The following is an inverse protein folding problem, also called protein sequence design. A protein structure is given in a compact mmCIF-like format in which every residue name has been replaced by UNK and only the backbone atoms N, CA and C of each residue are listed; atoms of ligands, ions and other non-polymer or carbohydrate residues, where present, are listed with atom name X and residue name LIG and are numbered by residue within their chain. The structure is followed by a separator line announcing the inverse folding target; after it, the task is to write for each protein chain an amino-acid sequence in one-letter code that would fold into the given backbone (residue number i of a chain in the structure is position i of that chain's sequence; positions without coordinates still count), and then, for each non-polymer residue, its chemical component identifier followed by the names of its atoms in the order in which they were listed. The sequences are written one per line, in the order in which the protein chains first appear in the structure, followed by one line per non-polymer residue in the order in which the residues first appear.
data_IF_349691906614
#
_entry.id   IF_349691906614
#
_cell.length_a   1.000
_cell.length_b   1.000
_cell.length_c   1.000
_cell.angle_alpha   90.00
_cell.angle_beta   90.00
_cell.angle_gamma   90.00
#
_symmetry.space_group_name_H-M   'P 1'
#
loop_
_entity.id
_entity.type
_entity.pdbx_description
1 polymer ?
#
# COMPACT_ATOMS: atom_id res chain seq x y z
N UNK A 1 -20.09 -7.47 5.77
CA UNK A 1 -20.19 -8.66 5.45
C UNK A 1 -21.00 -9.22 4.78
N UNK A 2 -21.53 -9.17 3.37
CA UNK A 2 -22.45 -9.28 2.66
C UNK A 2 -22.50 -11.03 2.51
N UNK A 3 -23.98 -11.61 2.34
CA UNK A 3 -24.45 -12.40 2.02
C UNK A 3 -24.77 -12.59 0.39
N UNK A 4 -25.34 -11.92 0.21
CA UNK A 4 -25.97 -11.76 -1.56
C UNK A 4 -25.31 -10.35 -2.39
N UNK A 5 -24.86 -9.39 -1.85
CA UNK A 5 -23.71 -8.13 -2.32
C UNK A 5 -22.78 -8.31 -2.53
N UNK A 6 -22.25 -7.97 -3.83
CA UNK A 6 -20.94 -7.05 -3.68
C UNK A 6 -20.78 -5.97 -2.72
N UNK A 7 -19.02 -6.03 -2.39
CA UNK A 7 -18.87 -5.05 -1.62
C UNK A 7 -18.51 -4.17 -2.94
N UNK A 8 -18.32 -2.76 -2.51
CA UNK A 8 -17.03 -2.03 -3.16
C UNK A 8 -16.22 -1.80 -3.03
N UNK A 9 -15.11 -1.85 -4.19
CA UNK A 9 -13.86 -1.72 -3.59
C UNK A 9 -13.12 -0.33 -2.92
N UNK A 10 -12.42 -0.43 -1.92
CA UNK A 10 -12.44 0.79 -0.53
C UNK A 10 -11.03 1.40 -2.06
N UNK A 11 -11.63 2.74 -2.09
CA UNK A 11 -10.69 3.84 -2.51
C UNK A 11 -9.39 4.22 -1.95
N UNK A 12 -8.62 3.92 -2.16
CA UNK A 12 -6.89 4.06 -1.85
C UNK A 12 -6.57 5.16 -1.62
N UNK A 13 -5.49 6.36 -0.97
CA UNK A 13 -4.98 7.53 -1.56
C UNK A 13 -3.84 6.90 -2.41
N UNK A 14 -3.01 7.60 -3.53
CA UNK A 14 -1.61 7.07 -3.89
C UNK A 14 -0.78 7.27 -3.17
N UNK A 15 0.43 6.60 -3.35
CA UNK A 15 1.39 7.13 -2.82
C UNK A 15 2.27 8.39 -2.45
N UNK A 16 2.41 8.99 -1.67
CA UNK A 16 2.99 10.31 -1.46
C UNK A 16 4.26 10.75 -2.13
N UNK A 17 5.43 10.13 -2.68
CA UNK A 17 6.56 9.95 -3.06
C UNK A 17 6.47 9.85 -4.62
N UNK A 18 6.02 8.58 -4.76
CA UNK A 18 5.44 8.43 -6.40
C UNK A 18 4.19 8.71 -6.99
N UNK A 19 2.91 9.59 -6.67
CA UNK A 19 2.12 9.16 -6.86
C UNK A 19 1.51 7.69 -7.26
N UNK A 20 1.62 6.89 -7.17
CA UNK A 20 0.78 5.13 -7.41
C UNK A 20 0.32 4.90 -6.68
N UNK A 21 -0.97 4.59 -6.97
CA UNK A 21 -1.87 3.51 -6.48
C UNK A 21 -1.15 1.99 -6.39
N UNK A 22 -0.59 1.47 -6.76
CA UNK A 22 -0.12 0.34 -6.93
C UNK A 22 0.81 0.65 -5.96
N UNK A 23 1.87 0.98 -5.79
CA UNK A 23 2.90 1.25 -4.96
C UNK A 23 1.94 1.22 -3.47
N UNK A 24 1.13 2.19 -3.36
CA UNK A 24 0.03 2.48 -1.79
C UNK A 24 -0.37 1.29 -1.64
N UNK A 25 -0.77 0.39 -2.56
CA UNK A 25 -1.84 -0.78 -2.12
C UNK A 25 -0.57 -1.78 -1.71
N UNK A 26 0.67 -1.74 -2.68
CA UNK A 26 1.70 -2.64 -2.01
C UNK A 26 1.97 -2.63 -0.43
N UNK A 27 2.54 -1.04 -0.19
CA UNK A 27 2.59 -1.08 1.11
C UNK A 27 1.35 -1.47 1.89
N UNK A 28 0.33 -0.96 1.99
CA UNK A 28 -0.82 -1.43 2.78
C UNK A 28 -0.73 -3.31 2.78
N UNK A 29 -0.17 -3.64 1.64
CA UNK A 29 -0.29 -5.22 1.92
C UNK A 29 1.47 -5.86 2.95
N UNK A 30 1.94 -5.35 2.91
CA UNK A 30 3.27 -5.44 3.12
C UNK A 30 3.44 -4.98 4.48
N UNK A 31 2.44 -3.71 4.88
CA UNK A 31 2.64 -3.67 6.72
C UNK A 31 1.68 -4.63 7.76
N UNK A 32 2.74 -4.97 8.70
CA UNK A 32 2.64 -5.66 9.72
C UNK A 32 2.42 -4.77 10.66
N UNK A 33 1.16 -5.21 11.67
CA UNK A 33 0.68 -4.52 13.14
C UNK A 33 0.47 -2.69 12.60
N UNK A 34 -0.04 -2.51 11.50
CA UNK A 34 -0.40 -0.75 11.34
C UNK A 34 0.86 -0.28 10.86
N UNK A 35 1.99 -0.43 10.60
CA UNK A 35 3.33 0.17 11.02
C UNK A 35 3.64 1.08 9.54
N UNK A 36 2.68 1.88 9.48
CA UNK A 36 2.99 2.55 7.73
C UNK A 36 4.13 2.76 7.52
N UNK A 37 5.16 3.64 8.63
CA UNK A 37 6.46 4.59 8.36
C UNK A 37 6.85 3.45 8.28
N UNK A 38 7.32 2.09 9.10
CA UNK A 38 8.14 1.41 8.56
C UNK A 38 8.09 0.21 7.61
N UNK A 39 6.91 -0.15 7.03
CA UNK A 39 6.52 -0.04 5.13
C UNK A 39 6.98 0.46 4.80
N UNK A 40 6.54 1.82 4.70
CA UNK A 40 7.33 2.65 3.52
C UNK A 40 8.31 2.56 3.54
N UNK A 41 9.36 2.66 4.37
CA UNK A 41 11.03 3.04 4.49
C UNK A 41 11.55 1.72 3.96
N UNK A 42 10.95 0.50 4.08
CA UNK A 42 11.43 -0.82 3.61
C UNK A 42 11.46 -0.68 2.35
N UNK A 43 10.33 -0.24 1.23
CA UNK A 43 10.12 -0.57 0.06
C UNK A 43 10.72 0.89 -0.83
N UNK A 44 10.88 1.65 0.25
CA UNK A 44 11.64 2.96 -0.67
C UNK A 44 13.28 2.61 -0.51
N UNK A 45 13.16 2.03 0.36
CA UNK A 45 15.20 1.31 0.61
C UNK A 45 15.46 0.17 -0.49
N UNK A 46 14.39 -0.35 -0.80
CA UNK A 46 14.32 -1.42 -1.81
C UNK A 46 14.54 -1.08 -3.20
N UNK A 47 13.52 -0.42 -3.13
CA UNK A 47 13.33 0.30 -4.71
C UNK A 47 15.29 1.19 -5.26
N UNK A 48 15.42 2.38 -3.87
CA UNK A 48 16.64 2.26 -4.02
C UNK A 48 17.65 1.46 -4.58
N UNK A 49 18.08 0.30 -4.00
CA UNK A 49 18.81 -1.09 -4.01
C UNK A 49 18.49 -1.64 -5.20
N UNK A 50 17.61 -1.36 -6.10
CA UNK A 50 16.83 -2.09 -7.35
C UNK A 50 17.26 -1.04 -8.49
N UNK A 51 17.54 -0.20 -8.44
CA UNK A 51 17.19 1.13 -9.29
C UNK A 51 19.63 1.21 -9.68
#
# INVERSE_FOLDING_TARGET
MPRRRSVEPRKILPDPKFGSELLAKFINVLMVDGKKSTAESIIYGALETLA
#
